data_IF_847600232874
#
_entry.id   IF_847600232874
#
_cell.length_a   1.000
_cell.length_b   1.000
_cell.length_c   1.000
_cell.angle_alpha   90.00
_cell.angle_beta   90.00
_cell.angle_gamma   90.00
#
_symmetry.space_group_name_H-M   'P 1'
#
loop_
_entity.id
_entity.type
_entity.pdbx_description
1 polymer ?
#
# COMPACT_ATOMS: atom_id res chain seq x y z
N UNK A 1 0.77 16.41 14.54
CA UNK A 1 0.36 16.38 13.30
C UNK A 1 -0.52 17.46 12.57
N UNK A 2 -0.56 18.76 13.41
CA UNK A 2 -1.43 20.25 11.95
C UNK A 2 -0.80 20.62 11.66
N UNK A 3 1.17 20.14 11.63
CA UNK A 3 1.99 20.86 10.43
C UNK A 3 1.65 20.39 9.38
N UNK A 4 1.60 18.86 9.40
CA UNK A 4 1.76 17.79 7.95
C UNK A 4 0.45 18.19 7.61
N UNK A 5 -0.73 18.37 8.37
CA UNK A 5 -2.26 18.32 7.79
C UNK A 5 -2.66 19.79 6.77
N UNK A 6 -2.63 20.45 7.74
CA UNK A 6 -1.99 21.96 6.89
C UNK A 6 -1.27 22.33 5.85
N UNK A 7 -0.14 21.01 5.26
CA UNK A 7 -0.12 20.86 3.84
C UNK A 7 -0.44 20.01 3.48
N UNK A 8 -1.98 19.51 3.52
CA UNK A 8 -2.42 18.57 3.36
C UNK A 8 -1.10 17.16 2.52
N UNK A 9 -0.36 17.09 3.59
CA UNK A 9 0.70 15.58 3.89
C UNK A 9 -0.22 14.71 4.16
N UNK A 10 0.61 13.22 3.51
CA UNK A 10 0.10 12.29 4.22
C UNK A 10 1.36 11.94 5.18
N UNK A 11 0.73 10.80 5.62
CA UNK A 11 1.78 10.00 6.50
C UNK A 11 2.24 8.43 6.02
N UNK A 12 3.07 7.98 5.81
CA UNK A 12 3.48 6.71 4.93
C UNK A 12 4.66 6.42 6.25
N UNK A 13 3.69 4.90 6.53
CA UNK A 13 4.29 3.80 7.25
C UNK A 13 4.92 2.83 6.66
N UNK A 14 6.05 2.43 6.84
CA UNK A 14 6.62 0.93 6.30
C UNK A 14 7.30 0.35 7.69
N UNK A 15 6.65 -0.55 8.09
CA UNK A 15 7.03 -1.42 9.20
C UNK A 15 6.86 -2.94 9.21
N UNK A 16 7.06 -3.94 9.81
CA UNK A 16 6.44 -5.46 10.01
C UNK A 16 5.25 -5.23 10.36
N UNK A 17 4.62 -6.52 9.59
CA UNK A 17 2.80 -6.25 10.24
C UNK A 17 2.75 -6.74 11.73
N UNK A 18 3.65 -7.25 12.21
CA UNK A 18 3.64 -7.82 13.92
C UNK A 18 3.23 -6.27 14.29
N UNK A 19 4.07 -5.18 13.95
CA UNK A 19 4.46 -4.75 14.59
C UNK A 19 3.38 -3.09 14.52
N UNK A 20 2.65 -2.76 13.31
CA UNK A 20 1.83 -2.41 12.44
C UNK A 20 0.49 -1.71 13.84
N UNK A 21 0.09 -2.99 14.75
CA UNK A 21 -1.01 -2.56 15.46
C UNK A 21 -0.63 -1.87 16.36
N UNK A 22 0.59 -1.46 17.02
CA UNK A 22 1.53 -0.63 18.04
C UNK A 22 1.05 1.09 17.90
N UNK A 23 1.11 1.30 16.52
CA UNK A 23 1.28 2.35 15.76
C UNK A 23 -0.29 3.06 14.83
N UNK A 24 -0.64 2.18 14.23
CA UNK A 24 -1.54 2.20 13.32
C UNK A 24 -2.79 3.23 13.78
N UNK A 25 -3.15 3.05 14.95
CA UNK A 25 -4.15 3.29 15.82
C UNK A 25 -4.31 4.78 16.35
N UNK A 26 -2.86 5.13 16.80
CA UNK A 26 -2.56 6.85 17.05
C UNK A 26 -2.70 7.13 16.03
N UNK A 27 -2.33 7.09 14.62
CA UNK A 27 -1.58 7.90 13.49
C UNK A 27 -2.75 7.72 12.64
N UNK A 28 -4.10 6.60 12.64
CA UNK A 28 -5.49 7.30 11.97
C UNK A 28 -5.90 8.21 12.73
N UNK A 29 -5.97 8.14 13.71
CA UNK A 29 -6.29 9.28 15.04
C UNK A 29 -5.98 10.43 14.72
N UNK A 30 -4.69 10.82 15.09
CA UNK A 30 -3.84 11.98 14.42
C UNK A 30 -3.85 12.41 13.15
N UNK A 31 -3.34 11.47 12.17
CA UNK A 31 -3.43 12.47 10.67
C UNK A 31 -4.74 12.36 9.72
N UNK A 32 -4.54 13.34 9.16
CA UNK A 32 -5.98 13.49 8.18
C UNK A 32 -5.70 12.50 7.12
N UNK A 33 -4.35 11.66 6.69
CA UNK A 33 -4.22 10.67 5.98
C UNK A 33 -3.00 9.53 6.42
N UNK A 34 -3.35 8.78 5.97
CA UNK A 34 -2.04 7.45 6.89
C UNK A 34 -2.01 6.70 5.43
N UNK A 35 -0.62 6.39 4.95
CA UNK A 35 -0.48 5.35 3.72
C UNK A 35 0.44 4.36 4.49
N UNK A 36 0.14 2.82 4.72
CA UNK A 36 0.64 2.00 5.07
C UNK A 36 1.10 1.31 3.79
N UNK A 37 2.53 0.76 3.99
CA UNK A 37 3.29 0.63 2.75
C UNK A 37 3.39 -1.12 2.23
N UNK A 38 3.63 -1.28 1.16
CA UNK A 38 3.55 -2.87 0.85
C UNK A 38 2.56 -3.80 1.32
N UNK A 39 1.64 -3.62 1.29
CA UNK A 39 0.59 -4.49 1.72
C UNK A 39 0.31 -4.42 3.60
N UNK A 40 1.11 -3.31 4.28
CA UNK A 40 1.34 -3.79 5.49
C UNK A 40 2.30 -4.73 5.93
N UNK A 41 3.42 -5.46 5.05
CA UNK A 41 3.99 -6.25 5.34
C UNK A 41 3.78 -7.49 6.36
N UNK A 42 2.71 -8.16 5.93
CA UNK A 42 2.53 -9.15 6.79
C UNK A 42 3.52 -10.30 6.78
N UNK A 43 3.74 -10.92 8.07
CA UNK A 43 4.30 -12.75 7.74
C UNK A 43 4.13 -13.08 6.72
N UNK A 44 4.83 -13.48 5.65
CA UNK A 44 4.95 -14.02 4.50
C UNK A 44 3.83 -15.75 4.68
N UNK A 45 4.07 -16.44 5.57
CA UNK A 45 3.67 -17.58 5.95
C UNK A 45 2.49 -17.75 6.42
N UNK A 46 1.38 -16.52 6.74
CA UNK A 46 -0.04 -16.71 7.32
C UNK A 46 -0.29 -15.25 7.44
N UNK A 47 -0.50 -14.24 5.78
CA UNK A 47 -0.58 -13.04 6.11
C UNK A 47 -1.71 -12.72 6.41
N UNK A 48 -2.50 -13.54 6.36
CA UNK A 48 -4.46 -13.01 7.10
C UNK A 48 -4.41 -12.86 8.13
N UNK A 49 -3.37 -13.91 8.73
CA UNK A 49 -3.16 -14.30 10.49
C UNK A 49 -2.65 -12.59 11.13
N UNK A 50 -1.50 -12.21 10.58
CA UNK A 50 -0.85 -11.39 10.61
C UNK A 50 -1.45 -10.39 11.34
N UNK A 51 -1.42 -9.76 12.90
CA UNK A 51 -1.95 -8.83 13.57
C UNK A 51 -1.92 -7.32 12.81
N UNK A 52 -0.80 -7.07 11.70
CA UNK A 52 -0.88 -6.08 11.10
C UNK A 52 -2.48 -6.02 9.99
N UNK A 53 -2.39 -7.04 9.25
CA UNK A 53 -3.58 -7.57 8.36
C UNK A 53 -4.62 -7.31 9.23
N UNK A 54 -5.14 -8.03 10.37
CA UNK A 54 -6.37 -7.91 11.42
C UNK A 54 -6.73 -6.32 11.60
N UNK A 55 -5.72 -5.25 11.65
CA UNK A 55 -5.78 -4.34 12.59
C UNK A 55 -5.99 -3.23 10.85
N UNK A 56 -5.36 -3.49 9.89
CA UNK A 56 -5.60 -2.36 8.98
C UNK A 56 -7.11 -3.19 8.42
N UNK A 57 -7.70 -4.11 8.17
CA UNK A 57 -9.14 -5.19 7.52
C UNK A 57 -10.12 -4.17 8.65
N UNK A 58 -9.76 -4.16 9.90
CA UNK A 58 -10.81 -3.48 11.33
C UNK A 58 -10.86 -2.45 11.20
N UNK A 59 -9.51 -1.32 10.90
CA UNK A 59 -9.66 -0.06 10.88
C UNK A 59 -11.02 0.91 10.00
N UNK A 60 -11.58 1.37 10.88
CA UNK A 60 -12.73 2.17 10.40
C UNK A 60 -12.90 3.24 9.91
N UNK A 61 -11.66 3.81 9.93
CA UNK A 61 -11.18 5.63 9.22
C UNK A 61 -11.24 5.34 8.13
N UNK A 62 -11.58 6.46 7.64
CA UNK A 62 -11.47 6.71 6.18
C UNK A 62 -10.31 7.68 5.35
N UNK A 63 -9.35 7.62 6.39
CA UNK A 63 -8.12 8.24 6.61
C UNK A 63 -6.77 7.30 6.17
N UNK A 64 -7.46 5.72 5.94
CA UNK A 64 -6.64 4.75 6.15
C UNK A 64 -6.60 4.65 4.39
N UNK A 65 -5.32 4.58 4.15
CA UNK A 65 -4.73 3.96 2.45
C UNK A 65 -3.42 2.85 2.46
N UNK A 66 -3.74 1.81 2.15
CA UNK A 66 -2.62 0.53 1.83
C UNK A 66 -1.95 0.79 0.50
N UNK A 67 -1.25 1.24 0.42
CA UNK A 67 0.06 0.84 -1.21
C UNK A 67 -0.02 -0.63 -1.32
N UNK A 68 -0.75 -1.20 -2.27
CA UNK A 68 -0.80 -2.59 -2.93
C UNK A 68 1.03 -2.24 -4.17
N UNK A 69 1.94 -2.72 -3.52
CA UNK A 69 2.92 -2.72 -4.25
C UNK A 69 4.11 -3.71 -3.68
N UNK A 70 5.27 -3.90 -3.93
CA UNK A 70 6.22 -4.92 -3.48
C UNK A 70 6.02 -5.91 -3.05
N UNK A 71 5.42 -6.88 -4.33
CA UNK A 71 4.76 -8.18 -3.57
C UNK A 71 6.07 -9.30 -3.13
N UNK A 72 7.44 -9.06 -3.78
CA UNK A 72 8.53 -9.83 -3.61
C UNK A 72 8.75 -9.58 -2.62
N UNK A 73 8.49 -8.29 -1.40
CA UNK A 73 9.01 -7.65 -0.31
C UNK A 73 8.15 -8.76 1.00
N UNK A 74 6.74 -9.11 0.30
CA UNK A 74 6.02 -9.53 1.35
C UNK A 74 5.93 -10.67 1.17
N UNK A 75 6.35 -11.80 -0.34
CA UNK A 75 6.63 -12.77 -0.52
C UNK A 75 8.11 -13.49 -0.89
N UNK A 76 8.80 -13.46 -0.10
CA UNK A 76 10.34 -13.16 -0.55
C UNK A 76 10.94 -14.80 -0.73
N UNK A 77 9.94 -15.79 -0.48
CA UNK A 77 10.01 -17.46 -0.64
C UNK A 77 10.20 -17.85 -1.78
N UNK A 78 8.84 -16.85 -2.61
CA UNK A 78 7.82 -17.23 -3.96
C UNK A 78 8.83 -16.75 -5.43
N UNK A 79 8.70 -17.58 -6.07
CA UNK A 79 8.44 -16.84 -7.76
C UNK A 79 7.87 -15.86 -7.87
N UNK A 80 8.22 -14.76 -8.37
CA UNK A 80 7.77 -13.34 -8.09
C UNK A 80 6.62 -13.29 -8.95
N UNK A 81 5.96 -13.64 -9.68
CA UNK A 81 5.06 -13.83 -10.01
C UNK A 81 3.91 -14.62 -9.79
N UNK A 82 4.17 -15.24 -8.62
CA UNK A 82 3.47 -16.13 -7.62
C UNK A 82 2.94 -15.28 -6.39
N UNK A 83 4.25 -14.41 -6.28
CA UNK A 83 4.20 -13.27 -5.64
C UNK A 83 3.20 -11.97 -5.89
N UNK A 84 2.98 -12.09 -7.23
CA UNK A 84 1.98 -10.70 -7.17
C UNK A 84 0.83 -11.65 -7.17
N UNK A 85 0.33 -12.63 -7.64
CA UNK A 85 -0.86 -13.40 -7.29
C UNK A 85 -1.02 -13.59 -5.59
N UNK A 86 -0.37 -14.28 -4.53
CA UNK A 86 -1.07 -14.51 -3.64
C UNK A 86 -0.85 -12.54 -2.75
N UNK A 87 -0.49 -11.62 -3.07
CA UNK A 87 -0.60 -10.47 -3.03
C UNK A 87 -1.69 -10.12 -3.45
N UNK A 88 -2.26 -10.48 -4.77
CA UNK A 88 -3.33 -9.90 -5.35
C UNK A 88 -4.97 -10.26 -4.15
N UNK A 89 -4.64 -11.80 -3.54
CA UNK A 89 -5.17 -11.97 -2.66
C UNK A 89 -5.76 -11.09 -1.17
N UNK A 90 -4.64 -10.71 -0.89
CA UNK A 90 -4.41 -9.91 0.55
C UNK A 90 -5.13 -8.19 -0.59
N UNK A 91 -5.17 -7.96 -1.45
CA UNK A 91 -5.53 -6.71 -2.29
C UNK A 91 -7.36 -7.19 -1.83
N UNK A 92 -7.44 -8.51 -2.36
CA UNK A 92 -8.89 -8.34 -2.53
C UNK A 92 -9.62 -8.25 -1.14
N UNK A 93 -8.83 -8.76 -0.15
CA UNK A 93 -9.29 -8.59 1.33
C UNK A 93 -9.29 -7.32 1.70
N UNK A 94 -8.55 -6.62 1.45
CA UNK A 94 -8.42 -4.94 1.64
C UNK A 94 -9.31 -4.40 1.25
N UNK A 95 -9.87 -4.53 0.05
CA UNK A 95 -10.96 -3.79 -0.88
C UNK A 95 -12.50 -4.10 -0.83
N UNK A 96 -12.22 -5.38 0.32
CA UNK A 96 -13.56 -5.97 0.79
C UNK A 96 -13.91 -5.63 2.27
N UNK A 97 -12.93 -5.42 2.71
CA UNK A 97 -13.15 -4.92 4.07
C UNK A 97 -13.04 -3.27 3.98
N UNK A 98 -12.05 -2.76 3.61
CA UNK A 98 -12.14 -0.89 3.24
C UNK A 98 -12.85 0.11 2.48
N UNK A 99 -12.56 -1.06 1.08
CA UNK A 99 -13.05 0.04 0.05
C UNK A 99 -12.23 -0.44 -1.25
N UNK A 100 -12.42 -0.21 -2.47
CA UNK A 100 -11.36 -0.21 -3.28
C UNK A 100 -10.42 1.19 -3.19
N UNK A 101 -11.58 2.31 -2.24
CA UNK A 101 -10.72 3.84 -2.71
C UNK A 101 -9.31 4.02 -1.28
N UNK A 102 -9.49 2.92 -0.71
CA UNK A 102 -8.41 2.92 0.03
C UNK A 102 -7.03 2.16 -0.26
N UNK A 103 -6.76 1.60 -1.76
CA UNK A 103 -6.12 0.96 -2.26
C UNK A 103 -5.05 2.06 -2.73
N UNK A 104 -4.02 1.98 -3.18
CA UNK A 104 -3.18 2.80 -4.00
C UNK A 104 -1.56 2.44 -4.32
N UNK A 105 -1.63 2.17 -5.81
CA UNK A 105 -0.44 1.45 -6.08
C UNK A 105 0.40 1.65 -6.35
N UNK A 106 2.11 1.06 -6.48
CA UNK A 106 3.46 1.69 -6.25
C UNK A 106 4.32 0.83 -6.60
N UNK A 107 5.11 1.42 -7.66
CA UNK A 107 6.11 0.15 -8.41
C UNK A 107 6.91 -0.35 -7.64
N UNK A 108 7.17 0.65 -6.36
CA UNK A 108 8.55 0.27 -5.48
C UNK A 108 9.91 0.77 -6.72
N UNK A 109 9.81 1.01 -7.84
CA UNK A 109 10.98 1.31 -8.07
C UNK A 109 12.07 1.86 -7.81
N UNK A 110 13.62 2.04 -7.67
CA UNK A 110 14.19 0.91 -8.63
C UNK A 110 14.27 -0.60 -8.04
N UNK A 111 12.95 -0.75 -6.97
CA UNK A 111 13.16 -2.46 -6.63
C UNK A 111 14.33 -2.36 -5.78
N UNK A 112 15.22 -2.03 -4.56
CA UNK A 112 16.00 -1.79 -4.38
C UNK A 112 16.47 -2.80 -3.60
N UNK A 113 17.34 -3.60 -3.51
CA UNK A 113 17.81 -5.02 -3.41
C UNK A 113 17.46 -6.47 -3.91
N UNK A 114 16.66 -6.02 -5.17
CA UNK A 114 15.60 -7.23 -5.85
C UNK A 114 16.05 -6.27 -7.80
N UNK A 115 16.86 -5.39 -7.63
CA UNK A 115 17.07 -5.24 -9.39
C UNK A 115 17.61 -6.07 -10.21
N UNK A 116 17.89 -7.35 -9.87
CA UNK A 116 18.20 -8.17 -11.05
C UNK A 116 16.73 -8.78 -11.38
N UNK A 117 16.80 -9.39 -12.58
CA UNK A 117 15.94 -9.70 -13.53
C UNK A 117 13.99 -9.40 -12.97
N UNK A 118 14.30 -7.92 -12.78
CA UNK A 118 12.76 -7.19 -12.63
C UNK A 118 12.92 -6.02 -13.62
N UNK A 119 11.95 -6.19 -14.40
CA UNK A 119 11.30 -5.37 -15.67
C UNK A 119 10.28 -4.19 -15.19
N UNK A 120 10.03 -3.16 -15.80
CA UNK A 120 8.95 -2.60 -15.59
C UNK A 120 7.51 -3.41 -16.47
N UNK A 121 7.66 -3.95 -17.18
CA UNK A 121 7.11 -4.95 -17.91
C UNK A 121 6.54 -5.92 -17.00
N UNK A 122 7.06 -6.11 -16.33
CA UNK A 122 6.63 -7.32 -15.17
C UNK A 122 5.66 -6.56 -13.92
N UNK A 123 6.54 -5.48 -13.73
CA UNK A 123 5.24 -4.57 -12.55
C UNK A 123 4.19 -3.94 -13.23
N UNK A 124 4.32 -3.70 -14.63
CA UNK A 124 2.75 -3.32 -15.05
C UNK A 124 2.21 -4.13 -15.44
N UNK A 125 2.75 -5.81 -15.42
CA UNK A 125 1.40 -6.50 -15.62
C UNK A 125 0.70 -6.84 -14.46
N UNK A 126 1.60 -6.83 -13.64
CA UNK A 126 1.00 -6.89 -11.74
C UNK A 126 -0.01 -6.23 -11.08
N UNK A 127 0.15 -4.74 -12.43
CA UNK A 127 -0.90 -3.62 -11.58
C UNK A 127 -1.99 -3.78 -12.92
N UNK A 128 -1.89 -4.58 -14.06
CA UNK A 128 -3.13 -5.16 -14.27
C UNK A 128 -3.91 -6.21 -14.02
N UNK A 129 -3.59 -7.62 -13.43
CA UNK A 129 -3.40 -8.29 -13.37
C UNK A 129 -4.82 -7.90 -11.76
N UNK A 130 -3.99 -7.24 -10.78
CA UNK A 130 -4.62 -7.01 -9.83
C UNK A 130 -5.82 -5.78 -10.46
N UNK A 131 -5.97 -4.70 -10.95
CA UNK A 131 -7.02 -4.13 -11.29
C UNK A 131 -7.87 -4.44 -12.31
N UNK A 132 -7.89 -5.66 -12.62
CA UNK A 132 -8.79 -6.04 -13.19
C UNK A 132 -9.43 -7.56 -11.74
N UNK A 133 -8.92 -8.14 -11.20
CA UNK A 133 -9.08 -8.92 -10.00
C UNK A 133 -10.39 -8.08 -9.06
N UNK A 134 -9.65 -6.45 -9.23
CA UNK A 134 -10.51 -5.99 -8.18
C UNK A 134 -11.70 -4.86 -8.48
N UNK A 135 -11.91 -4.89 -9.87
CA UNK A 135 -12.86 -3.87 -10.46
C UNK A 135 -12.16 -2.63 -11.06
N UNK A 136 -10.99 -2.58 -10.31
CA UNK A 136 -10.31 -1.00 -10.11
C UNK A 136 -10.69 -0.45 -11.32
N UNK A 137 -11.46 0.56 -12.12
CA UNK A 137 -11.21 0.70 -13.24
C UNK A 137 -10.42 1.94 -13.48
N UNK A 138 -9.78 2.65 -12.31
CA UNK A 138 -8.97 3.32 -11.87
C UNK A 138 -7.83 3.42 -10.41
N UNK A 139 -7.20 2.45 -10.83
CA UNK A 139 -5.98 1.89 -9.37
C UNK A 139 -5.33 3.40 -9.21
N UNK A 140 -5.50 3.88 -8.03
CA UNK A 140 -5.03 5.34 -7.87
C UNK A 140 -3.33 4.89 -7.87
N UNK A 141 -2.63 6.22 -8.31
CA UNK A 141 -1.56 6.32 -8.10
C UNK A 141 -0.88 7.26 -7.31
N UNK A 142 -0.53 7.00 -6.30
CA UNK A 142 0.23 8.68 -5.38
C UNK A 142 0.66 9.30 -6.52
N UNK A 143 -0.09 10.39 -6.93
CA UNK A 143 0.83 11.49 -7.65
C UNK A 143 1.26 12.56 -6.56
N UNK A 144 2.46 13.44 -6.06
CA UNK A 144 2.53 14.31 -5.24
C UNK A 144 2.06 15.45 -6.29
N UNK A 145 0.97 15.99 -5.33
CA UNK A 145 0.06 17.10 -5.65
C UNK A 145 1.01 18.13 -5.52
N UNK A 146 2.13 18.38 -6.29
CA UNK A 146 3.05 19.32 -6.66
C UNK A 146 2.17 20.77 -6.87
N UNK A 147 1.43 21.77 -6.63
CA UNK A 147 0.98 22.75 -6.47
C UNK A 147 1.71 24.10 -6.99
N UNK A 148 1.99 24.22 -8.34
CA UNK A 148 2.60 25.20 -9.09
C UNK A 148 2.31 26.28 -8.41
N UNK A 149 2.66 26.65 -7.24
CA UNK A 149 2.63 28.66 -6.79
C UNK A 149 2.73 29.04 -7.61
N UNK A 150 1.92 29.72 -8.93
CA UNK A 150 2.66 30.56 -9.69
C UNK A 150 2.42 32.24 -8.35
N UNK A 151 4.58 32.12 -8.29
CA UNK A 151 4.90 33.80 -7.90
C UNK A 151 4.61 34.84 -9.29
N UNK A 152 2.96 34.86 -9.35
CA UNK A 152 2.96 36.67 -9.90
C UNK A 152 3.30 37.30 -8.77
N UNK A 153 4.31 38.44 -9.31
CA UNK A 153 4.86 39.81 -8.42
C UNK A 153 3.98 40.67 -9.11
#
# INVERSE_FOLDING_TARGET
>A
MERIDNLNWHVEVQIEGERLPQVLSHLTAACRRVVVDHFGRPAADNPTRCPGYKALISDQSERLWVKISAPYRVFPHLPRDEAASHAAELAEGYAASLGEHALVWGSDWPWTQYEEGMSWEQIMRWRYLWAERFGLQGLRTLVPQFGLVSRER
#
